data_IF_655983695494
#
_entry.id   IF_655983695494
#
_cell.length_a   1.000
_cell.length_b   1.000
_cell.length_c   1.000
_cell.angle_alpha   90.00
_cell.angle_beta   90.00
_cell.angle_gamma   90.00
#
_symmetry.space_group_name_H-M   'P 1'
#
loop_
_entity.id
_entity.type
_entity.pdbx_description
1 polymer ?
#
# COMPACT_ATOMS: atom_id res chain seq x y z
N UNK A 1 -0.60 14.63 -14.88
CA UNK A 1 0.78 14.27 -14.72
C UNK A 1 1.16 12.88 -14.31
N UNK A 2 1.44 11.99 -14.39
CA UNK A 2 1.52 10.82 -13.65
C UNK A 2 2.92 10.50 -13.43
N UNK A 3 3.47 10.21 -12.16
CA UNK A 3 4.70 10.51 -11.71
C UNK A 3 5.04 9.32 -11.82
N UNK A 4 6.46 9.11 -11.99
CA UNK A 4 6.78 7.36 -12.21
C UNK A 4 7.93 7.50 -11.17
N UNK A 5 8.04 6.20 -10.28
CA UNK A 5 8.92 6.44 -8.98
C UNK A 5 9.69 5.29 -9.26
N UNK A 6 10.96 5.20 -9.13
CA UNK A 6 11.83 4.35 -9.62
C UNK A 6 12.27 3.56 -8.73
N UNK A 7 12.18 4.04 -7.31
CA UNK A 7 12.27 3.19 -6.03
C UNK A 7 11.56 3.21 -5.18
N UNK A 8 10.75 2.28 -4.47
CA UNK A 8 9.70 1.70 -4.09
C UNK A 8 10.10 1.71 -2.21
N UNK A 9 10.79 2.36 -1.73
CA UNK A 9 11.64 1.96 -0.90
C UNK A 9 12.18 1.03 -0.70
N UNK A 10 13.24 0.35 -1.14
CA UNK A 10 13.82 -0.59 -1.54
C UNK A 10 13.05 -2.24 -1.90
N UNK A 11 11.79 -2.16 -2.45
CA UNK A 11 10.91 -3.08 -2.27
C UNK A 11 10.83 -3.25 -4.30
N UNK A 12 10.54 -4.17 -4.72
CA UNK A 12 10.61 -5.10 -6.23
C UNK A 12 9.24 -5.54 -6.12
N UNK A 13 9.07 -5.83 -7.56
CA UNK A 13 7.81 -6.49 -7.97
C UNK A 13 7.27 -7.81 -7.40
N UNK A 14 8.64 -8.11 -7.08
CA UNK A 14 8.77 -9.68 -6.76
C UNK A 14 8.70 -10.03 -5.26
N UNK A 15 8.79 -8.59 -4.76
CA UNK A 15 9.13 -9.09 -3.04
C UNK A 15 7.71 -8.88 -2.78
N UNK A 16 6.94 -7.55 -3.49
CA UNK A 16 5.39 -7.27 -3.52
C UNK A 16 4.22 -8.25 -3.64
N UNK A 17 4.73 -9.12 -4.72
CA UNK A 17 3.96 -10.49 -5.37
C UNK A 17 2.73 -10.98 -4.23
N UNK A 18 3.20 -11.37 -3.63
CA UNK A 18 2.41 -11.90 -2.19
C UNK A 18 1.27 -10.68 -1.55
N UNK A 19 1.70 -9.70 -1.91
CA UNK A 19 0.90 -8.40 -1.56
C UNK A 19 -0.22 -7.92 -2.42
N UNK A 20 -0.02 -8.26 -3.50
CA UNK A 20 -1.16 -8.20 -4.82
C UNK A 20 -2.63 -8.77 -4.89
N UNK A 21 -3.43 -7.61 -4.54
CA UNK A 21 -4.70 -8.13 -4.82
C UNK A 21 -5.79 -7.60 -5.73
N UNK A 22 -6.54 -8.43 -6.19
CA UNK A 22 -7.90 -7.49 -6.78
C UNK A 22 -8.86 -7.13 -6.24
N UNK A 23 -9.16 -6.06 -6.28
CA UNK A 23 -10.11 -5.18 -5.82
C UNK A 23 -11.43 -4.70 -7.40
N UNK A 24 -12.70 -5.19 -6.36
CA UNK A 24 -13.70 -4.82 -7.74
C UNK A 24 -13.88 -3.41 -7.47
N UNK A 25 -13.60 -2.79 -8.56
CA UNK A 25 -14.01 -0.92 -8.18
C UNK A 25 -15.20 -0.64 -9.40
N UNK A 26 -16.14 -0.64 -8.76
CA UNK A 26 -17.43 -0.20 -9.97
C UNK A 26 -17.52 -0.96 -11.48
N UNK A 27 -16.86 -0.02 -12.19
CA UNK A 27 -17.19 -0.90 -13.58
C UNK A 27 -15.89 -1.76 -13.95
N UNK A 28 -14.57 -2.04 -12.74
CA UNK A 28 -13.11 -2.43 -13.42
C UNK A 28 -12.87 -3.30 -12.19
N UNK A 29 -12.19 -4.53 -11.89
CA UNK A 29 -11.32 -5.43 -11.36
C UNK A 29 -9.59 -4.65 -11.70
N UNK A 30 -9.30 -3.97 -10.80
CA UNK A 30 -8.44 -3.63 -10.77
C UNK A 30 -7.38 -4.39 -9.53
N UNK A 31 -6.18 -4.70 -10.01
CA UNK A 31 -5.00 -5.27 -9.79
C UNK A 31 -4.47 -4.53 -8.98
N UNK A 32 -3.94 -4.38 -7.35
CA UNK A 32 -3.35 -3.17 -6.38
C UNK A 32 -2.66 -4.05 -5.14
N UNK A 33 -1.77 -3.27 -4.35
CA UNK A 33 -1.27 -4.03 -3.36
C UNK A 33 -2.35 -3.68 -1.85
N UNK A 34 -1.97 -4.80 -1.03
CA UNK A 34 -3.32 -4.82 0.33
C UNK A 34 -2.72 -3.38 0.87
N UNK A 35 -2.68 -3.07 1.91
CA UNK A 35 -2.26 -2.50 3.05
C UNK A 35 -0.97 -2.53 3.47
N UNK A 36 -0.95 -4.11 3.44
CA UNK A 36 0.42 -3.84 4.32
C UNK A 36 1.66 -3.78 2.64
N UNK A 37 1.11 -4.38 1.60
CA UNK A 37 2.06 -3.99 0.34
C UNK A 37 2.25 -2.75 0.40
N UNK A 38 1.59 -1.72 0.68
CA UNK A 38 1.17 -0.48 0.42
C UNK A 38 2.32 0.09 1.91
N UNK A 39 1.93 -0.31 2.31
CA UNK A 39 3.10 0.49 3.64
C UNK A 39 4.75 0.09 3.44
N UNK A 40 4.47 -0.73 3.01
CA UNK A 40 6.18 -1.43 2.61
C UNK A 40 6.85 -0.29 1.55
N UNK A 41 6.09 0.44 0.87
CA UNK A 41 6.24 1.13 -0.13
C UNK A 41 6.69 2.76 -0.06
N UNK A 42 6.47 2.89 1.21
CA UNK A 42 5.84 4.42 2.02
C UNK A 42 6.64 4.63 3.37
N UNK A 43 7.94 3.60 3.50
CA UNK A 43 9.07 3.89 4.98
C UNK A 43 9.77 4.41 5.01
N UNK A 44 9.78 5.71 3.65
CA UNK A 44 10.84 6.63 2.92
C UNK A 44 10.23 7.74 4.18
N UNK A 45 11.54 8.40 4.61
CA UNK A 45 11.37 9.57 5.31
C UNK A 45 10.62 10.92 4.50
N UNK A 46 10.08 10.69 3.21
CA UNK A 46 9.60 11.68 2.73
C UNK A 46 8.19 12.51 2.85
N UNK A 47 8.01 13.50 3.53
CA UNK A 47 7.20 13.90 3.94
C UNK A 47 5.36 13.44 3.67
N UNK A 48 5.18 13.22 2.19
CA UNK A 48 4.18 12.44 1.50
C UNK A 48 4.18 10.81 1.91
N UNK A 49 5.29 10.37 2.10
CA UNK A 49 5.67 9.11 2.85
C UNK A 49 5.09 9.02 4.21
N UNK A 50 5.46 9.93 5.14
CA UNK A 50 5.23 9.88 6.65
C UNK A 50 3.64 9.83 6.51
N UNK A 51 2.99 11.10 6.06
CA UNK A 51 1.47 10.47 6.13
C UNK A 51 1.07 9.47 5.76
N UNK A 52 1.37 9.36 4.72
CA UNK A 52 0.27 8.19 3.93
C UNK A 52 0.64 6.58 4.74
N UNK A 53 2.16 6.57 5.62
CA UNK A 53 2.54 5.64 6.41
C UNK A 53 1.50 5.58 7.98
N UNK A 54 1.10 6.55 8.78
CA UNK A 54 0.21 6.99 9.37
C UNK A 54 -1.02 6.75 9.26
N UNK A 55 -1.89 6.84 8.12
CA UNK A 55 -2.89 6.81 7.80
C UNK A 55 -2.93 4.64 7.41
N UNK A 56 -2.21 4.11 6.59
CA UNK A 56 -2.25 2.81 6.17
C UNK A 56 -1.94 1.67 7.78
N UNK A 57 -1.48 2.47 8.93
CA UNK A 57 -1.16 1.71 10.34
C UNK A 57 -2.63 1.77 10.94
N UNK A 58 -2.94 2.53 10.65
CA UNK A 58 -4.52 2.89 11.39
C UNK A 58 -5.48 2.12 10.59
N UNK A 59 -5.24 2.34 9.00
CA UNK A 59 -6.71 1.83 8.89
C UNK A 59 -6.03 -0.31 8.91
N UNK A 60 -5.01 -0.43 9.00
CA UNK A 60 -4.50 -2.11 9.69
C UNK A 60 -4.98 -2.26 10.87
N UNK A 61 -4.56 -1.53 12.10
CA UNK A 61 -4.74 -1.77 12.83
C UNK A 61 -6.52 -1.32 13.59
N UNK A 62 -7.44 -0.63 12.33
CA UNK A 62 -9.03 -0.62 12.39
C UNK A 62 -9.40 -2.15 12.46
N UNK A 63 -8.91 -2.87 11.32
CA UNK A 63 -9.33 -3.99 10.30
C UNK A 63 -8.85 -5.46 11.29
N UNK A 64 -7.67 -5.10 12.08
CA UNK A 64 -7.48 -6.27 12.80
C UNK A 64 -8.04 -6.42 14.32
N UNK A 65 -8.31 -4.85 14.73
CA UNK A 65 -9.71 -4.81 16.10
C UNK A 65 -10.99 -4.81 15.73
N UNK A 66 -11.35 -4.88 14.57
CA UNK A 66 -12.40 -5.25 14.19
C UNK A 66 -12.92 -6.59 14.05
N UNK A 67 -12.10 -7.44 14.16
CA UNK A 67 -12.46 -8.94 13.95
C UNK A 67 -12.57 -9.80 15.02
N UNK A 68 -13.65 -9.48 16.26
CA UNK A 68 -14.43 -9.82 16.82
C UNK A 68 -15.96 -9.51 17.17
#
# INVERSE_FOLDING_TARGET
MVDLIFNTCGETYETLNSYIETVDADEASVKTLSLEGLLKTKQSARDKNVMDRVVLERAIAAISGNKE
#
